data_IF_985905811770
#
_entry.id   IF_985905811770
#
_cell.length_a   1.000
_cell.length_b   1.000
_cell.length_c   1.000
_cell.angle_alpha   90.00
_cell.angle_beta   90.00
_cell.angle_gamma   90.00
#
_symmetry.space_group_name_H-M   'P 1'
#
loop_
_entity.id
_entity.type
_entity.pdbx_description
1 polymer ?
#
# COMPACT_ATOMS: atom_id res chain seq x y z
N UNK A 1 -11.31 5.52 -4.71
CA UNK A 1 -11.59 6.73 -3.62
C UNK A 1 -12.25 7.99 -3.91
N UNK A 2 -12.75 8.24 -4.61
CA UNK A 2 -13.62 9.57 -4.85
C UNK A 2 -15.40 9.53 -4.16
N UNK A 3 -15.65 7.63 -4.41
CA UNK A 3 -16.73 7.19 -3.79
C UNK A 3 -16.65 7.36 -2.43
N UNK A 4 -15.76 6.67 -1.89
CA UNK A 4 -15.61 6.54 -0.67
C UNK A 4 -14.87 8.04 0.19
N UNK A 5 -13.81 8.48 -0.27
CA UNK A 5 -13.31 9.65 0.46
C UNK A 5 -13.86 10.76 0.09
N UNK A 6 -13.51 11.83 0.89
CA UNK A 6 -14.09 13.37 0.35
C UNK A 6 -12.75 13.81 -0.51
N UNK A 7 -13.15 14.97 -0.89
CA UNK A 7 -11.59 15.69 -1.61
C UNK A 7 -10.76 15.96 -0.98
N UNK A 8 -10.78 16.13 1.04
CA UNK A 8 -9.85 16.69 1.50
C UNK A 8 -9.30 15.18 1.75
N UNK A 9 -9.86 14.17 2.14
CA UNK A 9 -9.14 12.90 2.44
C UNK A 9 -8.42 12.24 1.19
N UNK A 10 -8.73 12.89 -0.08
CA UNK A 10 -7.78 12.16 -0.56
C UNK A 10 -6.69 13.20 -1.39
N UNK A 11 -6.54 14.77 -0.64
CA UNK A 11 -5.68 15.24 -0.80
C UNK A 11 -4.48 14.85 -0.12
N UNK A 12 -5.13 15.00 1.50
CA UNK A 12 -3.99 14.50 2.52
C UNK A 12 -3.45 12.89 2.35
N UNK A 13 -4.19 12.22 1.78
CA UNK A 13 -3.76 10.48 1.06
C UNK A 13 -2.38 10.73 0.19
N UNK A 14 -2.67 12.23 -1.03
CA UNK A 14 -1.61 12.25 -2.06
C UNK A 14 -0.52 13.07 -1.19
N UNK A 15 -0.67 13.79 -0.66
CA UNK A 15 0.11 14.70 0.60
C UNK A 15 0.91 13.18 1.61
N UNK A 16 0.30 12.54 1.86
CA UNK A 16 1.09 11.34 3.11
C UNK A 16 1.66 10.26 2.06
N UNK A 17 1.54 10.16 0.93
CA UNK A 17 2.31 9.46 0.02
C UNK A 17 3.57 9.84 -0.65
N UNK A 18 3.77 11.35 -0.77
CA UNK A 18 4.69 11.94 -1.10
C UNK A 18 5.64 12.35 0.34
N UNK A 19 5.03 12.46 1.31
CA UNK A 19 5.68 12.43 2.84
C UNK A 19 6.35 11.19 3.11
N UNK A 20 6.20 9.97 2.90
CA UNK A 20 6.67 8.80 3.19
C UNK A 20 7.56 8.53 1.93
N UNK A 21 7.31 8.96 0.96
CA UNK A 21 8.63 8.58 -0.12
C UNK A 21 9.50 9.24 0.17
N UNK A 22 9.67 10.58 1.05
CA UNK A 22 10.45 11.71 1.19
C UNK A 22 11.64 10.63 2.57
N UNK A 23 10.63 9.94 3.59
CA UNK A 23 10.93 9.17 4.76
C UNK A 23 11.88 8.37 4.51
N UNK A 24 11.40 7.41 2.98
CA UNK A 24 11.98 6.19 2.45
C UNK A 24 13.28 6.61 2.15
N UNK A 25 13.92 7.87 2.42
CA UNK A 25 15.45 8.51 1.58
C UNK A 25 15.30 8.91 -0.02
N UNK A 26 13.87 8.89 -0.29
CA UNK A 26 13.54 8.60 -2.18
C UNK A 26 13.94 7.76 -2.68
N UNK A 27 13.81 6.41 -1.83
CA UNK A 27 14.15 4.58 -2.47
C UNK A 27 12.49 4.58 -2.67
N UNK A 28 11.79 4.84 -2.27
CA UNK A 28 10.21 3.90 -3.03
C UNK A 28 9.50 5.51 -4.12
N UNK A 29 9.53 5.48 -5.29
CA UNK A 29 8.48 6.33 -5.68
C UNK A 29 7.15 6.20 -5.47
N UNK A 30 6.40 7.65 -5.39
CA UNK A 30 5.16 7.91 -4.78
C UNK A 30 4.49 7.26 -5.61
N UNK A 31 4.43 6.73 -7.11
CA UNK A 31 3.49 5.85 -7.61
C UNK A 31 3.50 4.38 -7.12
N UNK A 32 4.74 3.88 -6.79
CA UNK A 32 4.50 2.49 -5.87
C UNK A 32 3.53 2.36 -4.99
N UNK A 33 4.20 3.70 -3.91
CA UNK A 33 3.13 3.61 -3.21
C UNK A 33 1.53 3.72 -3.34
N UNK A 34 1.42 4.09 -4.08
CA UNK A 34 0.00 5.01 -4.56
C UNK A 34 -0.93 3.84 -5.20
N UNK A 35 0.04 2.98 -6.00
CA UNK A 35 -0.09 1.64 -7.02
C UNK A 35 -0.48 0.57 -5.86
N UNK A 36 0.49 0.54 -4.86
CA UNK A 36 0.26 -0.46 -3.92
C UNK A 36 -0.96 -0.19 -2.84
N UNK A 37 -0.87 1.22 -2.50
CA UNK A 37 -2.15 1.48 -1.72
C UNK A 37 -3.88 1.09 -2.56
N UNK A 38 -3.90 1.02 -3.41
CA UNK A 38 -4.85 0.40 -4.41
C UNK A 38 -4.90 -0.72 -4.61
N UNK A 39 -3.96 -1.58 -4.46
CA UNK A 39 -3.63 -3.32 -4.19
C UNK A 39 -4.27 -3.54 -2.42
N UNK A 40 -4.01 -2.80 -1.72
CA UNK A 40 -4.70 -2.99 -0.28
C UNK A 40 -5.80 -2.65 -0.33
N UNK A 41 -6.68 -1.53 -0.74
CA UNK A 41 -7.20 -0.98 -0.32
C UNK A 41 -8.47 0.02 -1.11
N UNK A 42 -8.09 -0.22 -2.33
CA UNK A 42 -8.62 0.55 -3.45
C UNK A 42 -8.74 2.02 -3.38
N UNK A 43 -7.60 2.44 -2.33
CA UNK A 43 -7.75 3.75 -1.76
C UNK A 43 -8.97 4.16 -1.03
N UNK A 44 -9.59 3.29 -0.30
CA UNK A 44 -10.21 3.62 0.56
C UNK A 44 -10.01 4.02 2.03
N UNK A 45 -9.76 4.96 2.23
CA UNK A 45 -9.47 5.83 3.76
C UNK A 45 -9.92 4.43 4.70
N UNK A 46 -11.42 4.66 5.26
CA UNK A 46 -12.29 4.21 5.74
C UNK A 46 -12.38 2.33 5.32
N UNK A 47 -11.32 1.78 4.84
CA UNK A 47 -11.18 0.14 4.65
C UNK A 47 -11.35 -0.61 5.89
N UNK A 48 -12.28 -1.53 5.80
CA UNK A 48 -12.53 -2.37 7.14
C UNK A 48 -11.12 -3.07 7.42
N UNK A 49 -10.88 -3.47 8.41
CA UNK A 49 -10.02 -4.33 8.76
C UNK A 49 -9.42 -5.68 7.80
N UNK A 50 -8.65 -6.38 6.93
CA UNK A 50 -8.66 -7.21 6.35
C UNK A 50 -8.15 -8.40 7.06
N UNK A 51 -7.62 -9.70 6.63
CA UNK A 51 -7.09 -10.83 7.03
C UNK A 51 -7.55 -11.39 8.52
N UNK A 52 -8.74 -11.69 8.34
CA UNK A 52 -9.84 -11.76 9.86
C UNK A 52 -9.50 -10.87 11.11
N UNK A 53 -9.53 -9.43 10.79
CA UNK A 53 -9.28 -8.15 11.57
C UNK A 53 -7.52 -8.28 12.05
N UNK A 54 -7.11 -8.79 11.17
CA UNK A 54 -5.50 -8.51 11.80
C UNK A 54 -4.85 -7.54 11.19
N UNK A 55 -5.07 -7.25 10.06
CA UNK A 55 -4.48 -6.12 8.97
C UNK A 55 -5.62 -4.89 8.76
N UNK A 56 -4.24 -3.28 9.13
CA UNK A 56 -5.13 -1.89 8.94
C UNK A 56 -4.81 -1.44 8.68
N UNK A 57 -6.26 -0.19 8.30
CA UNK A 57 -5.78 1.22 7.34
C UNK A 57 -5.70 1.04 6.05
N UNK A 58 -4.91 1.80 5.19
CA UNK A 58 -5.13 1.92 3.73
C UNK A 58 -4.23 0.94 3.16
N UNK A 59 -2.69 0.73 4.14
CA UNK A 59 -1.77 -0.30 3.41
C UNK A 59 -2.12 -1.46 4.22
N UNK A 60 -3.08 -1.82 4.75
CA UNK A 60 -3.21 -3.02 5.39
C UNK A 60 -2.17 -4.07 6.38
N UNK A 61 -1.49 -3.19 6.50
CA UNK A 61 -0.47 -3.27 7.76
C UNK A 61 -0.55 -4.43 8.49
N UNK A 62 -0.45 -5.64 9.03
CA UNK A 62 -0.31 -6.43 10.07
C UNK A 62 -0.13 -5.82 11.36
N UNK A 63 -0.95 -5.33 12.35
CA UNK A 63 -0.69 -5.08 12.94
C UNK A 63 -1.54 -5.52 14.99
N UNK A 64 -0.70 -5.53 15.82
CA UNK A 64 -1.73 -6.19 17.10
C UNK A 64 -2.67 -5.73 17.27
N UNK A 65 -4.10 -6.20 17.33
CA UNK A 65 -5.01 -5.43 17.57
C UNK A 65 -5.31 -4.61 18.86
N UNK A 66 -6.18 -3.31 18.35
CA UNK A 66 -6.13 -2.23 19.50
C UNK A 66 -5.18 -1.70 19.21
N UNK A 67 -4.05 -1.65 18.07
CA UNK A 67 -3.27 -0.32 18.64
C UNK A 67 -3.07 0.33 16.88
N UNK A 68 -3.97 -0.23 16.19
CA UNK A 68 -3.76 0.53 14.96
C UNK A 68 -4.34 2.01 14.84
N UNK A 69 -3.53 2.78 13.74
CA UNK A 69 -4.05 3.76 13.20
C UNK A 69 -5.06 3.58 12.14
N UNK A 70 -6.88 4.11 12.01
CA UNK A 70 -7.21 3.37 10.94
C UNK A 70 -8.34 4.73 11.17
N UNK A 71 -9.06 4.35 10.15
CA UNK A 71 -10.48 5.39 9.76
C UNK A 71 -11.49 4.04 9.90
N UNK A 72 -11.44 3.05 9.90
CA UNK A 72 -12.52 2.00 9.87
C UNK A 72 -13.70 2.52 10.36
N UNK A 73 -14.84 2.45 10.12
CA UNK A 73 -16.38 2.98 10.73
C UNK A 73 -16.30 4.75 10.59
N UNK A 74 -15.09 5.31 10.82
CA UNK A 74 -15.49 6.76 10.47
C UNK A 74 -16.60 6.87 9.43
N UNK A 75 -17.03 8.51 9.22
CA UNK A 75 -17.81 9.11 8.45
C UNK A 75 -16.84 9.24 7.45
N UNK A 76 -17.51 9.35 6.09
CA UNK A 76 -16.56 10.24 4.87
C UNK A 76 -16.21 11.66 4.99
N UNK A 77 -15.08 12.29 5.33
CA UNK A 77 -14.48 13.18 5.79
C UNK A 77 -14.08 13.20 7.09
N UNK A 78 -14.29 12.60 8.02
CA UNK A 78 -13.69 12.37 9.45
C UNK A 78 -12.56 12.13 9.67
N UNK A 79 -11.66 11.53 8.38
CA UNK A 79 -10.47 10.80 8.75
C UNK A 79 -9.49 12.25 8.86
N UNK A 80 -8.68 12.40 9.83
CA UNK A 80 -7.91 13.25 9.79
C UNK A 80 -6.44 13.06 9.27
N UNK A 81 -5.58 14.25 8.68
CA UNK A 81 -4.75 14.04 7.57
C UNK A 81 -3.57 13.72 8.62
N UNK A 82 -3.77 13.17 10.35
CA UNK A 82 -2.55 12.76 11.15
C UNK A 82 -2.67 11.46 10.72
N UNK A 83 -4.06 11.03 11.03
CA UNK A 83 -4.31 9.57 10.84
C UNK A 83 -3.60 8.97 9.68
N UNK A 84 -4.18 9.94 8.45
CA UNK A 84 -3.77 9.62 6.91
C UNK A 84 -2.80 8.93 7.27
N UNK A 85 -1.82 10.04 7.56
CA UNK A 85 -0.06 10.18 7.53
C UNK A 85 0.53 9.05 8.40
N UNK A 86 -0.28 8.73 9.51
CA UNK A 86 -0.04 7.60 10.23
C UNK A 86 -0.47 6.04 9.69
N UNK A 87 -1.24 5.73 8.95
CA UNK A 87 -1.41 4.34 8.19
C UNK A 87 -0.33 4.38 7.24
N UNK A 88 0.45 5.07 6.79
CA UNK A 88 1.48 5.57 5.88
C UNK A 88 2.89 5.18 6.49
N UNK A 89 2.71 5.42 7.34
CA UNK A 89 4.23 5.36 8.38
C UNK A 89 4.57 4.43 9.10
N UNK A 90 2.87 3.52 9.81
CA UNK A 90 3.01 2.44 9.95
C UNK A 90 3.21 1.03 8.62
N UNK A 91 2.58 1.47 7.16
CA UNK A 91 3.50 0.65 6.03
C UNK A 91 4.63 0.59 6.22
N UNK A 92 5.19 1.93 5.99
CA UNK A 92 6.90 2.45 6.13
C UNK A 92 7.71 1.44 6.40
N UNK A 93 7.36 1.43 8.13
CA UNK A 93 8.13 0.91 9.45
C UNK A 93 8.00 -0.22 9.93
N UNK A 94 6.40 -0.46 10.13
CA UNK A 94 5.93 -1.60 10.40
C UNK A 94 6.35 -2.16 11.92
N UNK A 95 7.10 -3.43 11.90
CA UNK A 95 7.72 -3.53 13.15
C UNK A 95 9.53 -3.78 13.23
N UNK A 96 9.88 -2.72 12.19
CA UNK A 96 10.89 -2.06 11.91
C UNK A 96 11.84 -0.63 12.73
N UNK A 97 9.99 0.16 13.05
CA UNK A 97 10.99 1.25 13.82
C UNK A 97 9.51 2.50 13.98
N UNK A 98 8.47 2.05 14.93
CA UNK A 98 7.46 3.47 15.32
C UNK A 98 7.15 3.24 16.48
N UNK A 99 7.42 2.37 17.03
CA UNK A 99 7.06 1.94 18.78
C UNK A 99 6.08 1.55 18.92
N UNK A 100 5.08 1.00 17.68
CA UNK A 100 3.92 0.42 17.96
C UNK A 100 4.21 -1.00 17.73
N UNK A 101 3.33 -1.82 18.10
CA UNK A 101 4.02 -3.61 17.59
C UNK A 101 2.96 -3.87 16.70
N UNK A 102 3.77 -4.26 15.80
CA UNK A 102 3.46 -4.69 14.45
C UNK A 102 3.50 -6.26 14.40
N UNK A 103 3.18 -7.17 13.82
CA UNK A 103 2.96 -9.04 13.78
C UNK A 103 3.76 -8.93 12.19
N UNK A 104 3.84 -7.75 10.98
CA UNK A 104 4.49 -8.00 9.84
C UNK A 104 5.55 -7.16 9.62
N UNK A 105 6.68 -7.27 8.79
CA UNK A 105 7.25 -5.99 8.03
C UNK A 105 7.14 -5.16 7.86
N UNK A 106 7.32 -3.62 7.87
CA UNK A 106 6.80 -2.62 7.19
C UNK A 106 7.84 -2.49 5.49
N UNK A 107 7.24 -1.87 4.93
CA UNK A 107 8.17 -2.04 3.22
C UNK A 107 9.26 -1.46 3.58
N UNK A 108 9.68 -0.70 4.49
CA UNK A 108 11.65 -0.26 4.60
C UNK A 108 12.20 -1.10 4.92
N UNK A 109 11.84 -2.28 6.18
CA UNK A 109 12.19 -3.10 6.23
C UNK A 109 13.14 -4.55 5.05
N UNK A 110 11.23 -4.49 4.54
CA UNK A 110 11.47 -5.53 3.31
C UNK A 110 12.24 -4.80 2.09
N UNK A 111 12.80 -3.07 1.72
CA UNK A 111 13.49 -2.83 0.45
C UNK A 111 15.03 -2.93 1.16
N UNK A 112 15.25 -2.72 3.01
CA UNK A 112 16.52 -2.69 3.22
C UNK A 112 16.80 -4.40 3.24
N UNK A 113 16.04 -5.54 3.56
CA UNK A 113 16.72 -6.77 3.31
C UNK A 113 16.67 -7.05 1.91
N UNK A 114 16.07 -6.51 0.95
CA UNK A 114 16.24 -7.07 0.25
C UNK A 114 16.78 -5.92 -1.22
N UNK A 115 17.59 -5.58 -0.40
CA UNK A 115 18.82 -4.57 -1.60
C UNK A 115 18.28 -3.39 -2.43
N UNK A 116 16.91 -2.94 -2.15
CA UNK A 116 15.96 -1.78 -2.32
C UNK A 116 15.57 -2.24 -3.68
N UNK A 117 15.51 -3.60 -4.00
CA UNK A 117 14.78 -4.57 -4.73
C UNK A 117 13.42 -4.08 -4.93
N UNK A 118 12.57 -2.81 -5.53
CA UNK A 118 11.04 -2.65 -4.87
C UNK A 118 9.78 -3.70 -5.13
N UNK A 119 10.47 -4.78 -6.31
CA UNK A 119 9.52 -5.92 -6.74
C UNK A 119 9.61 -7.07 -5.50
N UNK A 120 11.01 -7.39 -5.54
CA UNK A 120 11.30 -8.12 -3.96
C UNK A 120 10.21 -7.59 -2.73
N UNK A 121 10.39 -6.55 -2.26
CA UNK A 121 9.87 -5.34 -0.97
C UNK A 121 8.83 -5.49 -1.21
N UNK A 122 7.88 -5.34 -2.07
CA UNK A 122 6.35 -5.91 -2.58
C UNK A 122 5.84 -7.06 -2.12
N UNK A 123 6.74 -8.02 -2.71
CA UNK A 123 6.41 -9.97 -1.94
C UNK A 123 6.99 -9.82 -0.85
N UNK A 124 8.19 -9.08 -0.24
CA UNK A 124 8.48 -9.06 1.51
C UNK A 124 7.14 -8.40 2.37
N UNK A 125 6.51 -7.77 1.57
CA UNK A 125 5.43 -6.80 2.19
C UNK A 125 4.02 -8.02 2.48
N UNK A 126 3.57 -8.15 1.06
CA UNK A 126 2.68 -9.61 0.91
C UNK A 126 2.89 -10.61 1.89
N UNK A 127 4.05 -11.11 1.73
CA UNK A 127 4.41 -12.61 2.34
C UNK A 127 5.27 -12.62 3.94
N UNK A 128 5.42 -11.54 4.22
CA UNK A 128 6.50 -11.27 5.18
C UNK A 128 8.19 -11.37 4.89
N UNK A 129 7.93 -12.20 3.40
CA UNK A 129 9.56 -12.62 3.33
C UNK A 129 9.18 -12.98 1.69
N UNK A 130 10.53 -13.55 1.02
CA UNK A 130 10.68 -13.54 -0.48
C UNK A 130 10.93 -14.65 -0.27
N UNK A 131 9.83 -15.89 -0.92
CA UNK A 131 9.73 -17.38 -1.06
C UNK A 131 10.73 -17.84 -1.79
N UNK A 132 11.02 -17.19 -2.93
CA UNK A 132 11.40 -17.15 -4.16
C UNK A 132 12.05 -16.11 -4.93
N UNK A 133 13.19 -15.83 -4.20
CA UNK A 133 14.07 -14.53 -5.55
C UNK A 133 13.90 -14.63 -6.72
N UNK A 134 13.84 -15.91 -7.56
CA UNK A 134 13.54 -15.77 -8.79
C UNK A 134 12.25 -15.95 -9.61
N UNK A 135 11.36 -16.44 -8.45
CA UNK A 135 9.71 -16.38 -8.95
C UNK A 135 9.15 -15.48 -8.34
N UNK A 136 8.44 -14.50 -8.39
CA UNK A 136 8.17 -13.58 -6.93
C UNK A 136 6.29 -13.71 -6.95
N UNK A 137 6.07 -14.80 -8.36
CA UNK A 137 4.48 -15.21 -7.66
C UNK A 137 4.75 -16.56 -6.81
N UNK A 138 5.76 -16.56 -6.22
CA UNK A 138 5.70 -18.12 -4.93
C UNK A 138 5.24 -17.38 -3.88
N UNK A 139 3.82 -17.96 -3.30
CA UNK A 139 4.16 -17.68 -1.69
C UNK A 139 3.75 -18.60 -0.96
N UNK A 140 3.91 -17.98 0.21
CA UNK A 140 2.88 -18.92 1.40
C UNK A 140 2.10 -18.77 1.98
N UNK A 141 1.39 -19.44 2.52
CA UNK A 141 -0.10 -19.22 3.50
C UNK A 141 -1.17 -18.63 2.61
N UNK A 142 -2.40 -17.83 2.57
CA UNK A 142 -3.35 -17.44 1.98
C UNK A 142 -3.02 -15.99 1.00
N UNK A 143 -1.60 -15.48 1.08
CA UNK A 143 -0.76 -14.60 0.46
C UNK A 143 -1.01 -15.04 -1.51
N UNK A 144 -1.23 -13.21 -1.69
CA UNK A 144 -1.67 -13.15 -3.12
C UNK A 144 -0.31 -13.30 -3.93
N UNK A 145 -0.24 -14.40 -4.99
CA UNK A 145 0.24 -15.05 -5.83
C UNK A 145 0.84 -13.66 -7.01
N UNK A 146 -0.52 -13.21 -7.86
CA UNK A 146 -0.47 -12.07 -8.58
C UNK A 146 0.28 -10.49 -7.58
N UNK A 147 0.79 -10.18 -6.93
CA UNK A 147 0.36 -8.88 -5.84
C UNK A 147 1.00 -8.39 -6.73
N UNK A 148 2.64 -8.63 -7.02
CA UNK A 148 3.77 -7.97 -7.47
C UNK A 148 3.27 -7.41 -8.90
N UNK A 149 3.11 -8.13 -9.88
CA UNK A 149 2.44 -7.97 -11.43
C UNK A 149 1.48 -6.69 -11.14
N UNK A 150 0.33 -7.03 -10.36
CA UNK A 150 -0.88 -6.14 -10.38
C UNK A 150 -0.70 -4.84 -10.09
N UNK A 151 0.36 -4.93 -9.03
CA UNK A 151 1.16 -3.60 -8.72
C UNK A 151 2.14 -3.17 -10.11
N UNK A 152 2.63 -3.61 -10.02
CA UNK A 152 3.54 -3.43 -11.67
C UNK A 152 2.53 -2.89 -13.01
N UNK A 153 1.16 -3.46 -13.15
CA UNK A 153 0.41 -3.20 -14.54
C UNK A 153 -0.56 -1.88 -13.99
N UNK A 154 -0.60 -1.56 -12.48
CA UNK A 154 -1.17 -0.38 -12.29
C UNK A 154 -0.14 0.79 -12.68
N UNK A 155 0.98 0.30 -12.27
CA UNK A 155 2.51 1.39 -12.79
C UNK A 155 2.13 2.22 -14.28
N UNK A 156 2.54 0.34 -15.20
CA UNK A 156 2.25 0.69 -16.54
C UNK A 156 1.11 1.61 -17.22
N UNK A 157 0.65 0.93 -16.42
CA UNK A 157 -1.20 1.46 -17.31
C UNK A 157 -1.26 0.56 -18.77
N UNK A 158 -2.19 1.50 -19.11
CA UNK A 158 -2.73 1.40 -20.51
C UNK A 158 -2.15 2.89 -21.23
N UNK A 159 -1.46 2.42 -22.59
CA UNK A 159 -1.71 3.93 -23.22
C UNK A 159 -2.75 3.82 -23.90
N UNK A 160 -3.51 5.34 -23.68
CA UNK A 160 -5.20 5.71 -24.63
C UNK A 160 -4.55 5.65 -25.71
N UNK A 161 -5.50 5.01 -26.61
CA UNK A 161 -5.40 5.37 -28.09
C UNK A 161 -4.97 6.67 -28.86
N UNK A 162 -5.80 7.58 -28.01
CA UNK A 162 -5.35 9.19 -28.38
C UNK A 162 -5.58 9.82 -27.08
N UNK A 163 -4.86 11.42 -27.14
CA UNK A 163 -5.46 11.89 -25.98
C UNK A 163 -6.81 12.70 -25.77
N UNK A 164 -7.58 12.53 -26.62
CA UNK A 164 -8.49 12.64 -26.51
C UNK A 164 -9.93 11.10 -26.29
N UNK A 165 -9.06 10.33 -26.39
CA UNK A 165 -10.22 9.14 -26.10
C UNK A 165 -9.27 8.33 -24.59
N UNK A 166 -10.08 8.83 -23.71
CA UNK A 166 -9.51 8.11 -22.74
C UNK A 166 -10.06 6.02 -22.30
N UNK A 167 -10.14 6.18 -23.09
CA UNK A 167 -10.49 4.49 -23.57
C UNK A 167 -9.34 3.62 -23.79
N UNK A 168 -9.39 2.24 -23.75
CA UNK A 168 -8.14 1.45 -23.95
C UNK A 168 -8.45 0.50 -25.47
N UNK A 169 -7.12 0.80 -26.49
CA UNK A 169 -7.47 -0.22 -27.42
C UNK A 169 -8.56 -1.25 -27.35
N UNK A 170 -9.12 -1.80 -28.51
CA UNK A 170 -10.48 -2.78 -28.49
C UNK A 170 -8.66 -4.00 -28.32
N UNK A 171 -9.29 -5.28 -27.49
CA UNK A 171 -8.31 -6.24 -28.17
C UNK A 171 -8.35 -6.76 -29.46
N UNK A 172 -7.27 -7.09 -30.22
CA UNK A 172 -7.08 -7.09 -31.57
C UNK A 172 -7.00 -8.55 -31.30
#
# INVERSE_FOLDING_TARGET
MAEFDSSTEIANVLSAIQSVAQMSGGILDPRVIFAQMIQESQGNVHTAAGDGGTSYGLMQIQITPGNAIDCAGTAKGDCSSAQILGMFQEYLYGNGGSGLTFAAPGIGYCLQTNGNDVAKALRCYNTGSVPDPSNLSVVSNESTPDYVSNIGNLLIGQTPPSATSCGFASAG
#
